data_IF_460852045067
#
_entry.id   IF_460852045067
#
_cell.length_a   1.000
_cell.length_b   1.000
_cell.length_c   1.000
_cell.angle_alpha   90.00
_cell.angle_beta   90.00
_cell.angle_gamma   90.00
#
_symmetry.space_group_name_H-M   'P 1'
#
loop_
_entity.id
_entity.type
_entity.pdbx_description
1 polymer ?
#
# COMPACT_ATOMS: atom_id res chain seq x y z
N UNK A 1 -8.57 -29.61 -34.63
CA UNK A 1 -7.23 -30.63 -34.94
C UNK A 1 -6.84 -30.91 -33.93
N UNK A 2 -6.70 -30.50 -32.74
CA UNK A 2 -5.78 -30.72 -31.55
C UNK A 2 -6.97 -31.25 -30.34
N UNK A 3 -8.08 -30.63 -29.95
CA UNK A 3 -9.31 -30.32 -28.98
C UNK A 3 -10.43 -31.59 -29.52
N UNK A 4 -10.37 -31.94 -30.80
CA UNK A 4 -11.36 -32.93 -31.70
C UNK A 4 -12.54 -32.17 -32.18
N UNK A 5 -12.68 -30.75 -31.94
CA UNK A 5 -13.53 -29.70 -32.88
C UNK A 5 -13.52 -29.49 -34.27
N UNK A 6 -14.03 -29.35 -34.85
CA UNK A 6 -13.78 -28.29 -36.30
C UNK A 6 -14.17 -27.10 -36.10
N UNK A 7 -13.15 -26.51 -37.28
CA UNK A 7 -13.37 -25.28 -37.65
C UNK A 7 -14.32 -25.19 -38.44
N UNK A 8 -15.82 -24.44 -38.21
CA UNK A 8 -16.64 -24.08 -38.58
C UNK A 8 -16.24 -23.72 -40.04
N UNK A 9 -16.98 -24.00 -41.08
CA UNK A 9 -16.83 -23.26 -42.54
C UNK A 9 -17.46 -22.47 -43.09
N UNK A 10 -16.99 -21.27 -43.43
CA UNK A 10 -17.18 -19.59 -44.07
C UNK A 10 -16.76 -18.70 -43.52
N UNK A 11 -17.54 -17.49 -43.11
CA UNK A 11 -16.87 -16.71 -42.74
C UNK A 11 -17.40 -16.01 -41.17
N UNK A 12 -16.53 -16.19 -40.58
CA UNK A 12 -16.44 -15.98 -39.18
C UNK A 12 -16.41 -14.80 -38.43
N UNK A 13 -17.60 -13.99 -37.91
CA UNK A 13 -17.33 -12.76 -37.43
C UNK A 13 -17.49 -12.26 -35.82
N UNK A 14 -16.50 -12.03 -35.29
CA UNK A 14 -16.86 -12.36 -34.03
C UNK A 14 -16.79 -10.33 -33.56
N UNK A 15 -17.68 -10.30 -32.82
CA UNK A 15 -17.93 -8.39 -31.97
C UNK A 15 -17.42 -8.34 -31.06
N UNK A 16 -16.72 -7.91 -30.70
CA UNK A 16 -15.80 -7.26 -29.14
C UNK A 16 -16.69 -5.83 -29.07
N UNK A 17 -17.86 -5.98 -28.38
CA UNK A 17 -18.11 -4.85 -28.21
C UNK A 17 -18.51 -4.34 -26.76
N UNK A 18 -18.38 -3.17 -26.24
CA UNK A 18 -17.99 -1.48 -27.52
C UNK A 18 -16.96 -1.62 -27.74
N UNK A 19 -16.61 -0.71 -28.92
CA UNK A 19 -15.37 -0.96 -29.26
C UNK A 19 -14.29 0.45 -28.58
N UNK A 20 -14.65 1.44 -27.71
CA UNK A 20 -13.87 2.04 -27.36
C UNK A 20 -13.53 1.75 -25.15
N UNK A 21 -13.74 0.27 -25.45
CA UNK A 21 -12.75 -0.47 -24.21
C UNK A 21 -11.57 -1.14 -24.88
N UNK A 22 -10.74 -1.10 -24.17
CA UNK A 22 -9.35 -1.72 -24.46
C UNK A 22 -9.42 -2.96 -24.82
N UNK A 23 -9.52 -4.10 -25.75
CA UNK A 23 -9.22 -5.39 -25.72
C UNK A 23 -7.75 -5.70 -26.26
N UNK A 24 -7.18 -6.05 -24.27
CA UNK A 24 -5.90 -6.62 -24.45
C UNK A 24 -5.55 -7.45 -23.82
N UNK A 25 -4.42 -8.45 -24.31
CA UNK A 25 -3.73 -9.74 -24.14
C UNK A 25 -5.08 -11.17 -24.83
N UNK A 26 -4.61 -12.33 -24.26
CA UNK A 26 -5.70 -13.12 -24.95
C UNK A 26 -6.78 -14.02 -24.35
N UNK A 27 -6.93 -13.00 -22.77
CA UNK A 27 -8.13 -13.07 -22.40
C UNK A 27 -9.07 -13.55 -22.61
N UNK A 28 -9.86 -13.04 -24.17
CA UNK A 28 -10.65 -13.18 -24.93
C UNK A 28 -10.93 -14.31 -25.83
N UNK A 29 -9.56 -15.73 -25.68
CA UNK A 29 -9.51 -16.45 -26.95
C UNK A 29 -10.53 -17.47 -26.83
N UNK A 30 -10.32 -17.76 -25.38
CA UNK A 30 -11.27 -19.18 -24.60
C UNK A 30 -13.33 -18.36 -24.78
N UNK A 31 -13.74 -17.46 -24.16
CA UNK A 31 -15.27 -17.05 -24.50
C UNK A 31 -15.05 -16.87 -26.32
N UNK A 32 -14.26 -16.53 -27.20
CA UNK A 32 -14.36 -16.35 -28.48
C UNK A 32 -14.71 -18.33 -28.79
N UNK A 33 -13.81 -19.03 -28.46
CA UNK A 33 -13.58 -20.32 -28.76
C UNK A 33 -14.93 -21.03 -28.48
N UNK A 34 -15.43 -20.93 -27.27
CA UNK A 34 -16.62 -21.83 -27.01
C UNK A 34 -17.70 -20.81 -26.97
N UNK A 35 -17.94 -19.67 -28.25
CA UNK A 35 -18.95 -18.93 -28.70
C UNK A 35 -19.32 -19.24 -30.20
N UNK A 36 -17.73 -20.25 -30.21
CA UNK A 36 -17.94 -20.24 -31.89
C UNK A 36 -18.01 -22.02 -32.03
N UNK A 37 -17.99 -22.65 -30.61
CA UNK A 37 -18.42 -24.02 -30.42
C UNK A 37 -20.14 -24.28 -30.39
N UNK A 38 -20.46 -23.43 -29.75
CA UNK A 38 -22.09 -23.08 -29.77
C UNK A 38 -22.71 -23.06 -30.94
N UNK A 39 -22.03 -21.58 -31.44
CA UNK A 39 -22.60 -21.49 -32.82
C UNK A 39 -22.68 -22.07 -33.80
N UNK A 40 -22.00 -22.96 -33.68
CA UNK A 40 -21.47 -24.54 -34.50
C UNK A 40 -22.07 -25.75 -34.05
N UNK A 41 -23.04 -25.75 -33.39
CA UNK A 41 -23.58 -26.35 -33.05
C UNK A 41 -22.78 -27.97 -32.53
N UNK A 42 -21.72 -27.51 -32.10
CA UNK A 42 -20.56 -28.35 -31.96
C UNK A 42 -20.75 -29.15 -30.19
N UNK A 43 -21.36 -28.11 -29.32
CA UNK A 43 -21.52 -28.32 -27.69
C UNK A 43 -22.49 -27.69 -27.94
N UNK A 44 -23.53 -27.98 -26.86
CA UNK A 44 -24.91 -27.92 -26.55
C UNK A 44 -25.00 -27.93 -24.80
N UNK A 45 -24.44 -26.35 -24.65
CA UNK A 45 -24.35 -26.52 -23.21
C UNK A 45 -25.87 -27.00 -21.97
N UNK A 46 -25.65 -27.85 -21.10
CA UNK A 46 -26.47 -28.13 -20.46
C UNK A 46 -26.49 -27.05 -18.79
N UNK A 47 -26.04 -26.22 -18.98
CA UNK A 47 -25.80 -25.12 -17.95
C UNK A 47 -26.47 -23.76 -18.44
N UNK A 48 -26.54 -22.90 -17.64
CA UNK A 48 -27.10 -21.57 -18.18
C UNK A 48 -25.77 -20.59 -18.26
N UNK A 49 -25.69 -20.61 -19.60
CA UNK A 49 -24.19 -19.55 -19.61
C UNK A 49 -23.67 -18.25 -19.53
N UNK A 50 -25.24 -17.72 -19.09
CA UNK A 50 -25.08 -16.41 -18.68
C UNK A 50 -24.42 -16.48 -17.02
N UNK A 51 -24.91 -16.94 -16.41
CA UNK A 51 -24.05 -17.38 -14.93
C UNK A 51 -22.35 -18.00 -14.99
N UNK A 52 -21.58 -17.55 -16.27
CA UNK A 52 -20.70 -18.10 -16.55
C UNK A 52 -19.78 -16.80 -16.96
N UNK A 53 -18.80 -16.73 -16.81
CA UNK A 53 -17.41 -16.10 -17.02
C UNK A 53 -16.09 -16.71 -17.61
N UNK A 54 -15.66 -16.27 -18.81
CA UNK A 54 -14.46 -17.54 -19.25
C UNK A 54 -13.39 -15.94 -19.38
N UNK A 55 -12.42 -16.75 -19.14
CA UNK A 55 -10.93 -16.30 -18.85
C UNK A 55 -9.85 -16.94 -19.33
N UNK A 56 -8.98 -16.49 -20.24
CA UNK A 56 -7.74 -17.20 -21.09
C UNK A 56 -7.64 -17.51 -22.10
N UNK A 57 -6.29 -17.30 -22.23
CA UNK A 57 -5.72 -17.56 -24.00
C UNK A 57 -5.64 -18.87 -24.08
N UNK A 58 -5.78 -19.35 -25.61
CA UNK A 58 -6.11 -20.42 -25.63
C UNK A 58 -5.13 -20.88 -26.79
N UNK A 59 -4.32 -21.85 -26.15
CA UNK A 59 -3.20 -22.26 -27.28
C UNK A 59 -3.96 -23.35 -28.38
N UNK A 60 -3.14 -23.38 -29.06
CA UNK A 60 -3.10 -23.95 -30.64
C UNK A 60 -3.22 -25.41 -30.43
N UNK A 61 -2.42 -26.21 -29.25
CA UNK A 61 -3.14 -27.48 -28.47
C UNK A 61 -4.14 -27.48 -27.71
N UNK A 62 -4.63 -26.21 -27.39
CA UNK A 62 -6.24 -26.18 -26.69
C UNK A 62 -5.86 -26.57 -25.66
N UNK A 63 -4.87 -25.94 -25.15
CA UNK A 63 -4.31 -25.74 -23.32
C UNK A 63 -4.72 -24.64 -23.42
N UNK A 64 -5.24 -24.17 -22.04
CA UNK A 64 -5.00 -22.50 -21.26
C UNK A 64 -4.37 -22.26 -21.02
N UNK A 65 -4.14 -21.24 -21.04
CA UNK A 65 -2.81 -20.19 -20.61
C UNK A 65 -3.46 -19.06 -19.69
N UNK A 66 -2.41 -18.41 -18.84
CA UNK A 66 -3.14 -17.43 -17.90
C UNK A 66 -2.54 -16.19 -18.36
N UNK A 67 -3.76 -15.10 -18.16
CA UNK A 67 -3.24 -14.00 -18.70
C UNK A 67 -3.00 -13.17 -17.91
N UNK A 68 -2.65 -11.77 -17.92
CA UNK A 68 -1.77 -10.95 -17.06
C UNK A 68 -3.24 -9.70 -16.58
N UNK A 69 -3.49 -9.59 -15.53
CA UNK A 69 -4.21 -8.59 -14.62
C UNK A 69 -5.93 -8.97 -14.68
N UNK A 70 -5.89 -10.52 -14.05
CA UNK A 70 -7.44 -11.17 -14.14
C UNK A 70 -7.98 -11.08 -12.76
N UNK A 71 -7.29 -10.49 -11.78
CA UNK A 71 -7.87 -10.63 -10.27
C UNK A 71 -8.71 -9.52 -10.11
N UNK A 72 -8.35 -8.17 -10.87
CA UNK A 72 -9.51 -7.04 -11.13
C UNK A 72 -11.13 -7.84 -11.47
N UNK A 73 -10.70 -8.20 -12.80
CA UNK A 73 -11.80 -9.04 -13.48
C UNK A 73 -12.91 -10.20 -11.90
N UNK A 74 -12.24 -11.11 -11.38
CA UNK A 74 -12.51 -12.03 -10.77
C UNK A 74 -13.40 -11.48 -9.70
N UNK A 75 -12.89 -10.68 -8.81
CA UNK A 75 -13.47 -9.81 -8.26
C UNK A 75 -14.66 -9.23 -8.11
N UNK A 76 -14.68 -8.61 -9.07
CA UNK A 76 -15.73 -8.35 -9.87
C UNK A 76 -17.28 -9.26 -10.58
N UNK A 77 -16.11 -10.12 -11.14
CA UNK A 77 -17.75 -11.49 -11.64
C UNK A 77 -17.88 -11.84 -10.14
N UNK A 78 -16.82 -12.41 -8.84
CA UNK A 78 -17.27 -12.50 -7.74
C UNK A 78 -18.41 -11.94 -6.83
N UNK A 79 -18.64 -10.42 -7.35
CA UNK A 79 -19.55 -9.64 -6.93
C UNK A 79 -20.92 -9.79 -7.41
N UNK A 80 -20.82 -9.97 -8.57
CA UNK A 80 -22.10 -10.29 -9.40
C UNK A 80 -22.34 -11.85 -9.45
N UNK A 81 -22.17 -12.47 -8.38
CA UNK A 81 -22.15 -14.16 -8.49
C UNK A 81 -21.86 -15.08 -9.55
N UNK A 82 -21.17 -14.75 -10.47
CA UNK A 82 -21.10 -16.20 -11.59
C UNK A 82 -19.68 -16.80 -11.42
N UNK A 83 -19.87 -18.08 -11.93
CA UNK A 83 -19.07 -18.94 -12.02
C UNK A 83 -17.93 -19.01 -12.90
N UNK A 84 -17.10 -18.47 -12.49
CA UNK A 84 -15.41 -18.13 -13.38
C UNK A 84 -14.78 -19.52 -13.85
N UNK A 85 -14.61 -19.69 -14.89
CA UNK A 85 -13.63 -20.35 -15.63
C UNK A 85 -12.22 -19.86 -16.47
N UNK A 86 -11.09 -20.15 -15.86
CA UNK A 86 -9.83 -19.79 -15.86
C UNK A 86 -8.95 -20.79 -15.83
N UNK A 87 -7.79 -20.35 -16.63
CA UNK A 87 -6.54 -21.99 -16.75
C UNK A 87 -5.93 -22.00 -15.52
N UNK A 88 -6.31 -23.45 -15.09
CA UNK A 88 -5.52 -23.70 -13.89
C UNK A 88 -4.03 -22.99 -13.35
N UNK A 89 -3.21 -23.13 -14.31
CA UNK A 89 -1.79 -22.30 -13.79
C UNK A 89 -2.22 -21.06 -12.97
N UNK A 90 -1.32 -21.19 -11.86
CA UNK A 90 -1.52 -20.07 -10.76
C UNK A 90 -3.09 -19.94 -10.50
N UNK A 91 -4.24 -20.94 -10.43
CA UNK A 91 -5.54 -20.55 -9.93
C UNK A 91 -4.88 -20.24 -8.23
N UNK A 92 -4.37 -20.86 -7.80
CA UNK A 92 -4.58 -21.17 -6.32
C UNK A 92 -4.09 -18.91 -6.12
N UNK A 93 -4.14 -18.50 -6.66
CA UNK A 93 -3.86 -17.01 -6.42
C UNK A 93 -5.10 -16.22 -6.60
N UNK A 94 -6.07 -17.01 -7.34
CA UNK A 94 -7.26 -16.68 -7.08
C UNK A 94 -8.01 -17.11 -6.12
N UNK A 95 -7.95 -18.04 -5.08
CA UNK A 95 -8.23 -18.50 -4.24
C UNK A 95 -8.46 -17.57 -3.30
N UNK A 96 -7.99 -16.57 -2.90
CA UNK A 96 -8.15 -15.19 -1.97
C UNK A 96 -9.94 -14.64 -2.06
N UNK A 97 -10.39 -14.67 -3.35
CA UNK A 97 -11.86 -14.36 -3.44
C UNK A 97 -12.44 -15.33 -2.96
N UNK A 98 -12.53 -15.66 -1.58
CA UNK A 98 -13.70 -16.54 -0.77
C UNK A 98 -14.94 -16.57 -1.16
N UNK A 99 -15.86 -15.51 -1.94
CA UNK A 99 -16.85 -15.82 -2.53
C UNK A 99 -16.92 -15.96 -4.12
N UNK A 100 -15.98 -16.45 -4.58
CA UNK A 100 -15.48 -16.35 -6.13
C UNK A 100 -15.92 -17.78 -6.46
N UNK A 101 -16.94 -18.52 -7.52
CA UNK A 101 -16.95 -19.87 -7.94
C UNK A 101 -16.00 -20.32 -9.18
N UNK A 102 -14.74 -20.64 -8.65
CA UNK A 102 -13.56 -20.81 -9.26
C UNK A 102 -13.52 -22.27 -9.87
N UNK A 103 -13.50 -22.46 -10.77
CA UNK A 103 -13.35 -23.55 -11.72
C UNK A 103 -12.34 -23.50 -13.05
N UNK A 104 -11.02 -24.11 -11.91
CA UNK A 104 -9.68 -24.01 -13.25
C UNK A 104 -10.06 -25.24 -14.06
N UNK A 105 -9.25 -24.79 -15.30
CA UNK A 105 -9.33 -25.43 -16.58
C UNK A 105 -8.19 -25.92 -16.71
N UNK A 106 -7.40 -26.97 -17.36
CA UNK A 106 -5.83 -26.72 -17.95
C UNK A 106 -6.60 -26.94 -19.72
N UNK A 107 -7.47 -26.97 -20.08
CA UNK A 107 -7.85 -27.28 -21.77
C UNK A 107 -9.47 -26.81 -22.27
N UNK A 108 -9.50 -26.47 -23.48
CA UNK A 108 -10.72 -26.27 -23.91
C UNK A 108 -11.68 -27.67 -23.55
N UNK A 109 -11.01 -28.34 -24.22
CA UNK A 109 -11.90 -30.05 -23.49
C UNK A 109 -12.74 -29.87 -22.17
N UNK A 110 -11.86 -30.08 -21.27
CA UNK A 110 -12.08 -29.53 -19.70
C UNK A 110 -13.25 -28.98 -19.73
N UNK A 111 -13.36 -27.69 -20.27
CA UNK A 111 -14.29 -26.72 -20.50
C UNK A 111 -15.75 -27.15 -20.82
N UNK A 112 -15.55 -27.43 -21.96
CA UNK A 112 -16.39 -28.35 -22.69
C UNK A 112 -17.63 -29.49 -21.80
N UNK A 113 -16.75 -30.22 -21.40
CA UNK A 113 -17.02 -31.36 -20.52
C UNK A 113 -18.15 -30.75 -18.97
N UNK A 114 -17.37 -29.63 -18.73
CA UNK A 114 -18.18 -29.19 -17.34
C UNK A 114 -19.41 -28.64 -17.81
N UNK A 115 -19.37 -27.40 -19.40
CA UNK A 115 -20.55 -27.30 -19.64
C UNK A 115 -21.67 -28.14 -20.36
N UNK A 116 -21.19 -29.55 -20.43
CA UNK A 116 -21.95 -30.86 -20.38
C UNK A 116 -22.29 -31.00 -19.29
N UNK A 117 -22.45 -30.55 -18.36
CA UNK A 117 -22.74 -30.83 -16.90
C UNK A 117 -21.89 -32.43 -16.58
N UNK A 118 -20.78 -32.85 -17.03
CA UNK A 118 -19.98 -33.31 -15.94
C UNK A 118 -18.60 -32.69 -14.51
N UNK A 119 -19.29 -33.73 -13.63
CA UNK A 119 -18.67 -33.38 -12.40
C UNK A 119 -17.23 -33.47 -12.09
N UNK A 120 -16.89 -33.36 -13.07
CA UNK A 120 -15.11 -33.61 -12.96
C UNK A 120 -14.01 -32.98 -13.08
N UNK A 121 -15.05 -31.34 -12.78
CA UNK A 121 -14.51 -30.19 -11.85
C UNK A 121 -14.46 -29.99 -11.22
N UNK A 122 -13.81 -30.10 -10.04
CA UNK A 122 -13.50 -29.60 -8.26
C UNK A 122 -13.69 -27.72 -8.30
N UNK A 123 -14.57 -27.04 -7.88
CA UNK A 123 -13.97 -25.99 -7.65
C UNK A 123 -13.13 -25.85 -6.79
N UNK A 124 -12.07 -24.74 -6.68
CA UNK A 124 -10.89 -23.95 -6.57
C UNK A 124 -11.01 -24.12 -4.82
N UNK A 125 -10.83 -24.92 -3.63
CA UNK A 125 -11.38 -24.53 -2.62
C UNK A 125 -10.35 -23.50 -2.08
N UNK A 126 -10.83 -22.70 -1.16
CA UNK A 126 -10.54 -21.85 -0.11
C UNK A 126 -9.93 -22.52 1.21
N UNK A 127 -8.47 -22.14 0.64
CA UNK A 127 -7.77 -23.16 1.77
C UNK A 127 -6.57 -21.27 2.57
N UNK A 128 -7.27 -20.57 2.99
CA UNK A 128 -6.71 -19.05 3.83
C UNK A 128 -6.27 -19.66 5.05
N UNK A 129 -5.76 -20.71 5.33
CA UNK A 129 -5.21 -20.88 6.50
C UNK A 129 -4.71 -19.61 7.05
N UNK A 130 -4.91 -19.64 8.29
CA UNK A 130 -4.35 -18.37 8.98
C UNK A 130 -3.05 -18.70 9.32
N UNK A 131 -2.13 -18.25 8.66
CA UNK A 131 -0.86 -18.60 8.66
C UNK A 131 -0.18 -17.56 9.34
N UNK A 132 0.37 -18.20 10.31
CA UNK A 132 1.27 -16.76 11.44
C UNK A 132 1.71 -15.80 10.89
N UNK A 133 1.86 -14.39 10.60
CA UNK A 133 2.48 -13.41 9.76
C UNK A 133 3.74 -13.36 10.30
N UNK A 134 4.83 -14.14 9.09
CA UNK A 134 6.07 -14.05 9.55
C UNK A 134 6.43 -13.06 9.17
N UNK A 135 7.43 -12.19 9.92
CA UNK A 135 8.18 -10.88 9.86
C UNK A 135 9.49 -11.05 9.39
N UNK A 136 10.23 -10.78 8.83
CA UNK A 136 11.86 -11.32 8.70
C UNK A 136 12.61 -10.18 9.36
N UNK A 137 12.25 -9.29 10.13
CA UNK A 137 12.71 -7.73 10.84
C UNK A 137 11.88 -7.79 11.94
N UNK A 138 12.23 -7.23 12.95
CA UNK A 138 12.23 -7.40 14.19
C UNK A 138 12.66 -6.26 15.23
N UNK A 139 12.11 -5.16 15.70
CA UNK A 139 12.39 -4.28 16.24
C UNK A 139 12.86 -4.65 17.35
N UNK A 140 13.14 -6.33 18.08
CA UNK A 140 13.93 -6.60 19.10
C UNK A 140 15.27 -6.49 18.64
N UNK A 141 15.79 -6.30 17.42
CA UNK A 141 17.24 -5.97 17.10
C UNK A 141 17.89 -4.46 17.14
N UNK A 142 17.13 -3.79 16.86
CA UNK A 142 17.34 -2.25 17.19
C UNK A 142 17.40 -2.43 18.46
N UNK A 143 18.86 -1.90 18.98
CA UNK A 143 19.87 -1.40 20.55
C UNK A 143 19.18 -0.02 20.71
N UNK A 144 18.40 0.69 21.98
CA UNK A 144 18.67 1.80 22.25
C UNK A 144 17.07 2.75 21.44
N UNK A 145 17.58 3.35 21.18
CA UNK A 145 16.55 4.45 20.18
C UNK A 145 14.90 4.37 20.90
N UNK A 146 14.86 3.73 22.00
CA UNK A 146 13.17 4.17 22.52
C UNK A 146 12.05 5.63 21.91
N UNK A 147 13.07 6.50 21.86
CA UNK A 147 11.87 7.54 21.27
C UNK A 147 11.62 7.69 19.74
N UNK A 148 12.94 7.15 19.12
CA UNK A 148 12.62 6.83 17.54
C UNK A 148 11.05 5.60 17.50
N UNK A 149 11.41 4.55 18.39
CA UNK A 149 10.51 3.49 18.46
C UNK A 149 8.80 3.64 18.26
N UNK A 150 8.71 4.96 19.46
CA UNK A 150 7.50 5.74 20.31
C UNK A 150 7.06 6.10 19.27
N UNK A 151 8.10 7.31 18.57
CA UNK A 151 7.34 7.88 16.87
C UNK A 151 7.05 7.13 16.21
N UNK A 152 7.85 5.97 15.52
CA UNK A 152 7.50 4.59 14.68
C UNK A 152 5.94 4.33 15.54
N UNK A 153 5.83 3.62 16.35
CA UNK A 153 4.41 2.98 17.19
C UNK A 153 3.68 4.49 17.10
N UNK A 154 3.24 5.67 17.40
CA UNK A 154 2.55 6.69 17.07
C UNK A 154 2.53 7.10 16.02
N UNK A 155 3.07 6.99 14.67
CA UNK A 155 2.99 7.15 13.76
C UNK A 155 2.14 6.03 12.65
N UNK A 156 2.39 4.79 13.11
CA UNK A 156 1.74 3.58 12.52
C UNK A 156 0.54 3.43 13.38
N UNK A 157 -0.20 3.92 14.46
CA UNK A 157 -1.38 3.77 15.26
C UNK A 157 -2.20 4.70 14.62
N UNK A 158 -1.74 5.63 14.31
CA UNK A 158 -2.42 6.79 13.69
C UNK A 158 -2.64 7.13 12.13
N UNK A 159 -1.31 6.39 11.39
CA UNK A 159 -1.58 6.45 9.83
C UNK A 159 -0.64 7.58 9.29
N UNK A 160 0.40 8.23 10.44
CA UNK A 160 0.50 9.50 9.97
C UNK A 160 1.92 9.56 9.43
N UNK A 161 2.55 10.79 8.45
CA UNK A 161 3.45 10.29 7.41
C UNK A 161 4.72 11.16 8.49
N UNK A 162 6.06 10.46 8.52
CA UNK A 162 6.66 10.77 9.00
C UNK A 162 8.16 11.08 8.76
N UNK A 163 8.92 12.17 9.06
CA UNK A 163 10.39 12.27 8.40
C UNK A 163 11.48 11.98 9.06
N UNK A 164 12.56 11.32 9.10
CA UNK A 164 13.50 10.73 10.16
C UNK A 164 14.79 12.05 9.20
N UNK A 165 15.18 12.28 10.56
CA UNK A 165 16.41 13.91 10.06
C UNK A 165 17.49 12.95 11.24
N UNK A 166 18.75 12.63 10.27
CA UNK A 166 19.56 12.11 11.51
C UNK A 166 21.16 11.71 11.02
N UNK A 167 21.96 11.27 11.54
CA UNK A 167 23.39 11.57 10.40
C UNK A 167 23.20 10.15 10.13
N UNK A 168 24.68 9.95 9.21
CA UNK A 168 24.35 8.57 8.61
C UNK A 168 24.80 7.74 9.61
N UNK A 169 24.20 6.35 9.54
CA UNK A 169 24.92 5.20 10.24
C UNK A 169 23.54 5.46 11.74
N UNK A 170 22.55 6.49 11.87
CA UNK A 170 21.90 6.52 12.76
C UNK A 170 20.73 5.19 12.99
N UNK A 171 20.75 4.48 12.19
CA UNK A 171 19.46 3.05 11.79
C UNK A 171 18.31 4.13 11.18
N UNK A 172 18.23 4.81 10.58
CA UNK A 172 16.90 5.31 9.75
C UNK A 172 16.46 4.33 8.87
N UNK A 173 16.87 4.17 8.02
CA UNK A 173 16.82 2.38 6.87
C UNK A 173 16.40 1.56 7.68
N UNK A 174 16.94 0.78 9.19
CA UNK A 174 17.15 -0.36 9.63
C UNK A 174 15.37 0.14 10.46
N UNK A 175 15.17 1.41 11.13
CA UNK A 175 13.94 1.43 11.74
C UNK A 175 12.67 1.58 10.93
N UNK A 176 12.82 1.94 9.28
CA UNK A 176 11.41 2.37 8.69
C UNK A 176 11.46 0.66 7.67
N UNK A 177 12.40 -0.32 7.55
CA UNK A 177 12.31 -1.61 6.97
C UNK A 177 11.70 -2.79 8.20
N UNK A 178 11.75 -2.31 9.45
CA UNK A 178 10.67 -3.04 10.44
C UNK A 178 9.13 -2.47 10.83
N UNK A 179 9.10 -1.15 9.87
CA UNK A 179 7.67 -0.84 9.85
C UNK A 179 6.48 -2.14 9.68
N UNK A 180 6.64 -2.76 8.56
CA UNK A 180 5.62 -3.38 8.47
C UNK A 180 5.39 -4.21 9.37
N UNK A 181 6.05 -4.67 10.52
CA UNK A 181 6.08 -5.93 11.67
C UNK A 181 5.49 -5.16 12.75
N UNK A 182 5.07 -3.58 12.62
CA UNK A 182 3.98 -3.09 13.64
C UNK A 182 3.02 -2.69 13.59
N UNK A 183 2.68 -3.08 11.86
CA UNK A 183 1.52 -2.19 11.57
C UNK A 183 -0.14 -3.33 11.79
N UNK A 184 -1.20 -2.91 12.33
CA UNK A 184 -1.99 -3.70 11.78
C UNK A 184 -2.30 -4.26 10.73
N UNK A 185 -2.75 -5.72 10.25
CA UNK A 185 -2.30 -6.75 9.12
C UNK A 185 -3.44 -5.84 8.15
N UNK A 186 -3.78 -6.43 6.97
CA UNK A 186 -4.78 -5.97 6.15
C UNK A 186 -6.47 -6.88 6.18
N UNK A 187 -6.93 -6.09 6.46
CA UNK A 187 -8.57 -6.73 6.30
C UNK A 187 -8.11 -7.47 4.69
N UNK A 188 -9.20 -8.60 4.13
CA UNK A 188 -9.34 -9.58 3.19
C UNK A 188 -9.55 -8.05 2.15
N UNK A 189 -10.35 -7.49 2.33
CA UNK A 189 -11.13 -6.46 0.92
C UNK A 189 -9.20 -5.36 0.55
N UNK A 190 -8.88 -4.87 1.72
CA UNK A 190 -7.49 -4.46 1.36
C UNK A 190 -6.35 -5.38 0.86
N UNK A 191 -6.57 -6.47 1.25
CA UNK A 191 -5.39 -7.40 0.84
C UNK A 191 -5.64 -7.37 -0.73
N UNK A 192 -6.95 -7.99 -0.75
CA UNK A 192 -7.73 -7.95 -2.45
C UNK A 192 -7.39 -6.81 -3.66
N UNK A 193 -7.72 -5.50 -2.60
CA UNK A 193 -7.76 -3.86 -3.36
C UNK A 193 -5.96 -4.32 -3.85
N UNK A 194 -4.78 -4.71 -2.85
CA UNK A 194 -3.81 -4.50 -3.26
C UNK A 194 -2.77 -5.45 -4.08
N UNK A 195 -3.73 -6.49 -4.14
CA UNK A 195 -3.38 -7.57 -4.58
C UNK A 195 -3.74 -7.37 -6.43
N UNK A 196 -4.71 -6.67 -6.63
CA UNK A 196 -5.20 -6.29 -7.82
C UNK A 196 -3.93 -5.16 -8.36
N UNK A 197 -3.59 -4.41 -7.67
CA UNK A 197 -2.43 -3.93 -8.53
C UNK A 197 -1.37 -4.49 -8.98
N UNK A 198 -0.84 -5.27 -8.01
CA UNK A 198 0.33 -6.36 -8.39
C UNK A 198 -0.25 -6.96 -9.50
N UNK A 199 -1.41 -7.59 -10.02
CA UNK A 199 -1.78 -8.72 -10.62
C UNK A 199 -1.57 -7.38 -11.79
N UNK A 200 -2.46 -6.14 -12.22
CA UNK A 200 -2.51 -4.96 -13.11
C UNK A 200 -1.02 -4.69 -13.69
N UNK A 201 0.13 -4.98 -12.36
CA UNK A 201 1.64 -4.55 -12.43
C UNK A 201 2.24 -5.70 -13.20
N UNK A 202 1.67 -6.65 -13.35
CA UNK A 202 2.80 -8.18 -13.51
C UNK A 202 3.47 -8.62 -12.49
N UNK A 203 3.36 -7.96 -11.38
CA UNK A 203 4.31 -8.34 -10.16
C UNK A 203 3.67 -9.65 -9.75
N UNK A 204 4.80 -10.67 -9.46
CA UNK A 204 4.43 -11.74 -8.73
C UNK A 204 3.64 -11.57 -7.02
N UNK A 205 2.73 -11.70 -6.80
CA UNK A 205 2.25 -11.85 -5.54
C UNK A 205 2.82 -13.28 -4.82
N UNK A 206 3.44 -13.21 -3.76
CA UNK A 206 3.47 -14.27 -3.02
C UNK A 206 1.76 -14.22 -1.63
N UNK A 207 1.14 -15.16 -2.00
CA UNK A 207 -0.17 -15.35 -0.84
C UNK A 207 -0.26 -15.46 -0.19
N UNK A 208 1.02 -16.26 1.00
CA UNK A 208 1.17 -16.20 2.13
C UNK A 208 1.62 -15.31 2.55
N UNK A 209 2.25 -13.95 2.35
CA UNK A 209 2.50 -12.63 2.34
C UNK A 209 1.28 -11.58 2.01
N UNK A 210 -0.08 -11.89 1.76
CA UNK A 210 -0.39 -11.38 1.35
C UNK A 210 -1.45 -10.30 2.57
N UNK A 211 -1.41 -10.57 3.27
CA UNK A 211 -2.02 -10.18 4.63
C UNK A 211 -1.05 -8.57 4.97
N UNK A 212 0.30 -9.11 5.21
CA UNK A 212 1.48 -8.62 5.17
C UNK A 212 1.78 -7.18 4.54
N UNK A 213 2.07 -6.26 5.15
CA UNK A 213 1.89 -4.31 4.37
C UNK A 213 3.14 -4.26 3.60
N UNK A 214 2.99 -3.73 1.94
CA UNK A 214 3.90 -3.99 1.44
C UNK A 214 5.06 -2.51 2.05
N UNK A 215 6.07 -2.70 1.65
CA UNK A 215 7.66 -2.28 2.12
C UNK A 215 7.94 -1.77 0.58
N UNK A 216 7.95 -0.06 0.62
CA UNK A 216 8.55 0.24 -1.02
C UNK A 216 9.48 0.92 -0.85
N UNK A 217 10.70 0.72 -1.56
CA UNK A 217 12.11 2.00 -0.85
C UNK A 217 12.67 1.68 -2.69
N UNK A 218 12.28 3.05 -3.13
CA UNK A 218 12.58 3.36 -4.70
C UNK A 218 13.64 4.35 -4.29
N UNK A 219 14.75 3.55 -5.22
CA UNK A 219 16.51 4.48 -5.77
C UNK A 219 16.06 5.91 -5.70
N UNK A 220 16.89 6.90 -5.30
CA UNK A 220 16.29 8.24 -5.38
C UNK A 220 16.60 8.92 -7.06
N UNK A 221 17.31 7.80 -8.02
CA UNK A 221 17.57 8.17 -9.06
C UNK A 221 15.97 7.63 -10.31
N UNK A 222 15.05 7.08 -9.08
CA UNK A 222 13.72 7.00 -10.06
C UNK A 222 13.52 7.66 -10.63
N UNK A 223 13.08 7.83 -12.19
CA UNK A 223 12.06 8.77 -12.61
C UNK A 223 10.44 9.17 -12.21
N UNK A 224 9.86 10.10 -12.25
CA UNK A 224 8.61 10.37 -12.00
C UNK A 224 7.75 9.33 -12.43
N UNK A 225 7.80 8.28 -13.56
CA UNK A 225 6.92 7.56 -14.31
C UNK A 225 7.04 6.49 -13.21
N UNK A 226 8.70 5.89 -13.21
CA UNK A 226 8.55 4.71 -12.20
C UNK A 226 8.07 4.92 -10.88
N UNK A 227 7.54 5.97 -10.74
CA UNK A 227 6.83 6.21 -9.38
C UNK A 227 5.47 6.53 -9.39
N UNK A 228 4.71 7.22 -10.46
CA UNK A 228 3.50 7.47 -9.94
C UNK A 228 3.13 6.61 -11.30
N UNK A 229 3.82 5.64 -12.47
CA UNK A 229 3.14 5.02 -13.25
C UNK A 229 3.11 5.74 -14.61
N UNK A 230 2.63 4.87 -15.48
CA UNK A 230 2.73 5.39 -17.11
C UNK A 230 3.08 4.29 -18.04
N UNK A 231 3.82 4.45 -19.33
CA UNK A 231 3.24 3.24 -20.34
C UNK A 231 2.12 3.80 -20.82
N UNK A 232 2.33 2.59 -22.22
CA UNK A 232 0.84 2.57 -22.95
C UNK A 232 0.07 0.93 -23.31
N UNK A 233 -0.01 0.26 -22.82
CA UNK A 233 -1.52 0.79 -21.71
C UNK A 233 -1.06 1.39 -20.22
N UNK A 234 -1.14 2.21 -19.77
CA UNK A 234 -0.89 2.60 -18.67
C UNK A 234 -0.77 1.88 -17.10
N UNK A 235 0.57 1.65 -16.65
CA UNK A 235 0.73 0.48 -15.39
C UNK A 235 0.85 1.53 -14.08
N UNK A 236 0.30 0.18 -13.05
CA UNK A 236 0.91 1.15 -11.82
C UNK A 236 2.03 1.97 -11.98
N UNK A 237 2.81 2.21 -10.71
CA UNK A 237 4.23 3.32 -10.42
C UNK A 237 4.31 2.42 -8.97
N UNK A 238 5.62 2.76 -8.40
CA UNK A 238 6.17 2.56 -7.21
C UNK A 238 4.99 2.75 -6.21
N UNK A 239 4.38 4.35 -6.40
CA UNK A 239 3.41 4.27 -5.49
C UNK A 239 2.32 4.26 -5.31
N UNK A 240 1.52 3.33 -6.25
CA UNK A 240 0.46 2.48 -6.24
C UNK A 240 0.76 0.86 -5.89
N UNK A 241 1.88 0.58 -6.15
CA UNK A 241 2.37 -0.63 -5.58
C UNK A 241 2.88 -0.70 -3.94
N UNK A 242 3.17 0.87 -3.60
CA UNK A 242 2.93 0.97 -1.85
C UNK A 242 1.64 0.98 -1.39
N UNK A 243 0.67 0.91 -1.80
CA UNK A 243 -0.80 0.93 -1.48
C UNK A 243 -0.89 -0.19 -0.48
N UNK A 244 -1.85 0.61 0.74
CA UNK A 244 -1.89 -0.39 1.67
C UNK A 244 -0.73 -1.14 2.74
N UNK A 245 0.42 -0.34 2.52
CA UNK A 245 1.47 -0.21 3.00
C UNK A 245 1.82 0.90 2.76
N UNK A 246 3.97 0.80 3.04
CA UNK A 246 4.92 1.99 3.21
C UNK A 246 5.58 2.26 2.14
N UNK A 247 5.89 3.42 1.78
CA UNK A 247 6.41 4.25 0.62
C UNK A 247 7.39 4.78 1.26
N UNK A 248 8.84 4.28 1.58
CA UNK A 248 9.98 4.94 2.15
C UNK A 248 11.16 5.80 1.34
N UNK A 249 11.21 6.61 1.32
CA UNK A 249 11.90 7.52 0.63
C UNK A 249 13.30 7.80 1.34
N UNK A 250 14.58 7.20 1.17
CA UNK A 250 16.03 7.46 1.54
C UNK A 250 16.46 8.30 1.20
N UNK A 251 17.14 9.62 1.66
CA UNK A 251 17.96 10.52 1.21
C UNK A 251 17.02 11.70 0.79
N UNK A 252 15.73 11.78 1.39
CA UNK A 252 15.00 12.30 0.63
C UNK A 252 15.21 13.82 -0.47
N UNK A 253 16.19 14.91 0.11
CA UNK A 253 16.47 15.84 -0.71
C UNK A 253 17.09 15.45 -1.89
N UNK A 254 17.66 14.02 -1.71
CA UNK A 254 18.55 13.93 -3.17
C UNK A 254 17.88 13.39 -4.49
N UNK A 255 16.43 12.97 -4.45
CA UNK A 255 15.49 13.14 -5.46
C UNK A 255 15.09 14.43 -6.26
N UNK A 256 15.24 14.52 -7.52
CA UNK A 256 14.44 15.50 -7.93
C UNK A 256 13.79 15.99 -7.67
N UNK A 257 13.18 17.66 -7.25
CA UNK A 257 12.34 18.13 -6.94
C UNK A 257 10.52 18.10 -7.61
N UNK A 258 10.90 17.66 -8.85
CA UNK A 258 9.69 17.58 -10.09
C UNK A 258 9.26 16.29 -9.27
N UNK A 259 10.05 15.07 -9.32
CA UNK A 259 9.29 13.67 -8.65
C UNK A 259 8.84 14.03 -7.15
N UNK A 260 9.28 15.03 -6.25
CA UNK A 260 8.61 14.62 -5.32
C UNK A 260 7.67 15.91 -4.84
N UNK A 261 7.46 16.58 -5.91
CA UNK A 261 6.15 17.48 -6.54
C UNK A 261 4.60 16.46 -6.49
N UNK A 262 5.28 14.96 -7.41
CA UNK A 262 3.88 14.49 -7.53
C UNK A 262 3.54 13.73 -6.40
N UNK A 263 4.03 13.60 -5.21
CA UNK A 263 3.91 12.89 -3.72
C UNK A 263 2.67 13.72 -3.44
N UNK A 264 2.46 14.85 -3.51
CA UNK A 264 1.34 15.57 -3.15
C UNK A 264 0.34 15.42 -3.46
N UNK A 265 -0.10 14.98 -4.57
CA UNK A 265 -1.50 14.65 -4.63
C UNK A 265 -2.16 13.61 -3.67
N UNK A 266 -1.20 12.22 -4.30
CA UNK A 266 -1.65 10.43 -3.71
C UNK A 266 -1.64 11.05 -2.50
N UNK A 267 -0.62 11.77 -1.51
CA UNK A 267 -0.37 11.99 -0.11
C UNK A 267 -1.99 12.40 0.60
N UNK A 268 -3.12 13.21 -0.67
CA UNK A 268 -4.21 14.17 0.20
C UNK A 268 -5.22 13.39 -0.90
N UNK A 269 -5.48 12.49 -1.71
CA UNK A 269 -6.09 11.51 -2.11
C UNK A 269 -5.99 10.05 -1.88
N UNK A 270 -5.28 9.92 -1.60
CA UNK A 270 -4.99 8.30 -1.56
C UNK A 270 -5.46 7.56 -2.85
N UNK A 271 -4.90 8.46 -4.09
CA UNK A 271 -5.15 7.51 -5.55
C UNK A 271 -4.02 8.53 -6.59
N UNK A 272 -4.15 8.09 -7.42
CA UNK A 272 -3.20 8.56 -8.63
C UNK A 272 -4.40 8.09 -10.40
N UNK A 273 -4.26 9.77 -10.53
CA UNK A 273 -4.94 9.90 -11.90
C UNK A 273 -4.11 9.94 -12.96
N UNK A 274 -4.17 8.98 -14.01
CA UNK A 274 -3.38 8.86 -15.02
C UNK A 274 -4.40 9.22 -16.41
N UNK A 275 -3.95 10.24 -16.79
CA UNK A 275 -4.41 10.77 -17.95
C UNK A 275 -3.37 11.21 -19.14
N UNK A 276 -3.66 9.80 -20.47
CA UNK A 276 -2.76 9.72 -21.59
C UNK A 276 -3.61 9.95 -22.78
N UNK A 277 -2.76 9.90 -23.89
CA UNK A 277 -4.17 11.19 -25.19
C UNK A 277 -5.23 9.88 -25.73
N UNK A 278 -5.11 8.39 -25.13
CA UNK A 278 -6.15 7.58 -26.08
C UNK A 278 -7.30 6.86 -24.34
N UNK A 279 -6.56 7.22 -22.85
CA UNK A 279 -7.00 6.18 -21.42
C UNK A 279 -6.63 7.29 -20.75
N UNK A 280 -7.69 6.91 -20.02
CA UNK A 280 -7.40 7.47 -18.17
C UNK A 280 -7.79 6.25 -17.48
N UNK A 281 -6.57 6.16 -16.30
CA UNK A 281 -6.66 5.07 -15.32
C UNK A 281 -6.65 5.91 -14.03
N UNK A 282 -7.31 5.26 -12.92
CA UNK A 282 -7.20 5.66 -11.77
C UNK A 282 -6.19 4.20 -11.13
N UNK A 283 -5.64 4.69 -10.38
CA UNK A 283 -4.87 3.46 -9.49
C UNK A 283 -5.27 4.08 -8.09
N UNK A 284 -5.17 3.09 -6.83
CA UNK A 284 -5.24 3.33 -5.45
C UNK A 284 -3.35 3.25 -5.15
N UNK A 285 -3.69 4.35 -4.24
CA UNK A 285 -2.32 5.09 -3.59
C UNK A 285 -2.32 5.58 -2.11
N UNK A 286 -3.57 4.85 -1.14
CA UNK A 286 -3.58 4.90 -0.19
C UNK A 286 -2.07 4.32 0.64
N UNK A 287 -0.77 4.63 0.87
CA UNK A 287 0.33 4.56 1.33
C UNK A 287 0.30 5.23 2.96
N UNK A 288 1.63 4.72 3.93
CA UNK A 288 2.00 5.47 4.77
C UNK A 288 3.34 6.01 4.34
N UNK A 289 3.58 7.56 4.46
CA UNK A 289 5.03 8.07 3.68
C UNK A 289 6.15 7.76 4.94
N UNK A 290 7.10 7.27 4.63
CA UNK A 290 8.26 7.58 5.69
C UNK A 290 9.49 8.24 4.74
N UNK A 291 9.90 9.31 5.28
CA UNK A 291 11.08 9.92 4.58
C UNK A 291 12.36 9.63 5.65
N UNK A 292 13.34 9.37 5.10
CA UNK A 292 14.55 9.75 5.82
C UNK A 292 15.53 11.12 4.92
N UNK A 293 16.20 11.53 5.81
CA UNK A 293 17.37 12.44 5.21
C UNK A 293 18.12 12.94 6.41
N UNK A 294 19.77 13.43 5.82
CA UNK A 294 20.85 14.10 6.61
C UNK A 294 20.15 15.72 6.44
N UNK A 295 20.64 16.08 8.14
CA UNK A 295 20.31 17.34 8.27
C UNK A 295 20.63 18.54 7.78
N UNK A 296 22.26 17.78 6.97
CA UNK A 296 22.84 18.63 5.80
C UNK A 296 23.35 17.68 5.02
N UNK A 297 24.08 18.50 3.89
CA UNK A 297 24.87 17.70 2.71
C UNK A 297 25.48 17.05 3.33
N UNK A 298 26.63 17.20 4.23
CA UNK A 298 27.49 16.23 4.87
C UNK A 298 27.24 15.04 5.97
N UNK A 299 25.97 15.25 6.41
CA UNK A 299 25.41 14.62 7.00
C UNK A 299 25.61 15.19 8.84
N UNK A 300 26.69 15.82 8.80
CA UNK A 300 27.33 16.00 10.76
C UNK A 300 26.46 17.23 10.75
N UNK A 301 25.60 17.92 11.25
CA UNK A 301 24.49 18.80 11.21
C UNK A 301 24.23 18.86 12.71
N UNK A 302 24.70 19.45 13.82
CA UNK A 302 23.98 18.78 15.21
C UNK A 302 24.52 17.74 15.98
N UNK A 303 25.47 16.67 15.37
CA UNK A 303 26.20 15.61 15.61
C UNK A 303 26.57 15.86 16.85
N UNK A 304 26.76 17.11 17.02
CA UNK A 304 27.81 17.20 18.07
C UNK A 304 29.37 16.96 18.14
N UNK A 305 29.90 16.70 16.55
CA UNK A 305 31.10 16.70 15.93
C UNK A 305 31.64 17.68 15.20
N UNK A 306 32.71 17.99 15.61
CA UNK A 306 33.30 19.10 14.09
C UNK A 306 33.79 18.50 12.69
N UNK A 307 33.17 17.95 12.41
CA UNK A 307 32.63 16.93 10.88
C UNK A 307 32.16 18.04 10.05
N UNK A 308 30.80 18.64 10.86
CA UNK A 308 30.18 19.46 9.81
C UNK A 308 30.84 20.65 9.27
N UNK A 309 31.18 20.70 7.94
CA UNK A 309 32.06 22.01 7.58
C UNK A 309 30.92 23.26 6.59
N UNK A 310 29.64 22.66 6.85
CA UNK A 310 28.50 23.34 5.79
C UNK A 310 28.08 24.77 6.49
N UNK A 311 28.26 25.59 5.66
CA UNK A 311 27.53 27.11 5.95
C UNK A 311 26.92 26.82 5.89
N UNK A 312 25.60 27.83 6.76
CA UNK A 312 23.78 28.05 7.14
C UNK A 312 23.22 27.83 5.65
N UNK A 313 23.88 28.43 4.53
CA UNK A 313 23.16 28.46 3.12
C UNK A 313 23.09 27.62 2.85
N UNK A 314 24.32 26.38 2.49
CA UNK A 314 24.50 25.39 2.48
C UNK A 314 23.60 24.46 3.23
N UNK A 315 23.00 24.47 4.31
CA UNK A 315 22.21 23.76 4.80
C UNK A 315 20.50 23.96 4.38
N UNK A 316 20.21 25.24 4.46
CA UNK A 316 18.81 25.86 4.16
C UNK A 316 18.78 25.41 2.40
N UNK A 317 19.71 25.96 1.65
CA UNK A 317 19.60 25.38 0.34
C UNK A 317 19.29 23.86 0.02
N UNK A 318 19.92 23.12 1.20
CA UNK A 318 19.41 21.76 1.12
C UNK A 318 18.16 20.99 1.51
N UNK A 319 17.72 21.94 2.81
CA UNK A 319 16.35 21.32 3.45
C UNK A 319 15.19 22.01 2.40
N UNK A 320 15.73 23.28 1.26
CA UNK A 320 14.62 23.42 0.55
C UNK A 320 15.04 23.21 -0.66
N UNK A 321 15.28 21.83 -0.93
CA UNK A 321 15.59 20.89 -2.28
C UNK A 321 13.56 20.16 -1.77
N UNK A 322 13.28 19.83 -0.58
CA UNK A 322 11.99 19.66 -0.11
C UNK A 322 11.14 20.73 -0.55
N UNK A 323 9.62 20.86 -0.92
CA UNK A 323 9.04 22.15 -0.61
C UNK A 323 8.19 21.70 0.51
N UNK A 324 8.08 23.59 0.66
CA UNK A 324 7.21 23.38 2.00
C UNK A 324 5.84 22.65 1.91
N UNK A 325 4.99 22.84 0.51
CA UNK A 325 3.92 22.14 0.54
C UNK A 325 3.83 20.66 1.02
N UNK A 326 4.89 20.13 0.62
CA UNK A 326 4.73 18.67 1.13
C UNK A 326 5.60 18.31 2.42
N UNK A 327 6.73 19.65 2.83
CA UNK A 327 6.94 19.16 4.53
C UNK A 327 5.71 19.33 5.07
N UNK A 328 4.50 20.54 4.73
CA UNK A 328 3.20 20.07 5.41
C UNK A 328 2.53 19.23 5.53
N UNK A 329 2.59 18.49 4.49
CA UNK A 329 1.92 17.00 4.27
C UNK A 329 2.57 16.18 5.16
N UNK A 330 3.53 15.90 5.60
CA UNK A 330 4.14 14.92 6.77
C UNK A 330 3.81 15.37 8.15
N UNK A 331 3.48 14.42 8.73
CA UNK A 331 2.54 14.45 10.16
C UNK A 331 4.13 14.71 11.43
N UNK A 332 5.02 13.89 11.23
CA UNK A 332 5.88 14.07 11.92
C UNK A 332 7.13 14.30 12.14
N UNK A 333 8.20 15.12 12.27
CA UNK A 333 9.52 15.26 12.16
C UNK A 333 10.15 14.80 13.03
N UNK A 334 11.17 13.90 13.10
CA UNK A 334 11.78 13.33 14.26
C UNK A 334 13.34 12.60 13.91
N UNK A 335 13.55 13.98 15.14
CA UNK A 335 15.35 14.23 15.11
C UNK A 335 15.46 12.49 15.40
N UNK A 336 16.63 11.71 15.18
CA UNK A 336 17.77 10.24 15.37
C UNK A 336 18.91 10.85 15.67
N UNK A 337 19.10 10.86 16.20
CA UNK A 337 20.53 11.18 16.98
C UNK A 337 21.48 10.04 16.71
N UNK A 338 22.62 10.32 16.73
CA UNK A 338 23.76 9.32 16.52
C UNK A 338 23.39 7.94 17.47
N UNK A 339 23.95 6.77 17.18
CA UNK A 339 24.04 5.93 18.54
C UNK A 339 25.24 6.10 18.79
N UNK A 340 25.29 6.13 20.45
CA UNK A 340 26.38 6.13 21.23
C UNK A 340 27.14 5.05 21.18
N UNK A 341 28.82 4.99 21.07
CA UNK A 341 29.37 3.60 20.80
C UNK A 341 29.13 2.76 22.08
N UNK A 342 28.84 3.09 23.26
CA UNK A 342 28.51 2.56 24.21
C UNK A 342 26.85 1.85 24.18
N UNK A 343 26.20 2.22 23.93
CA UNK A 343 24.74 0.85 23.33
C UNK A 343 25.12 0.15 21.93
N UNK A 344 25.73 0.21 21.61
CA UNK A 344 26.80 -0.56 20.50
C UNK A 344 27.10 -1.60 20.79
N UNK A 345 28.26 -1.49 21.52
CA UNK A 345 28.81 -1.97 22.24
C UNK A 345 28.75 -3.19 23.60
N UNK A 346 27.58 -2.64 23.87
CA UNK A 346 26.66 -3.25 25.41
C UNK A 346 25.50 -4.81 24.72
N UNK A 347 26.32 -5.25 25.06
CA UNK A 347 25.92 -6.70 24.56
C UNK A 347 24.64 -6.84 26.08
N UNK A 348 24.38 -6.67 26.82
CA UNK A 348 23.72 -6.87 28.20
C UNK A 348 22.36 -6.85 27.44
N UNK A 349 21.41 -7.61 27.94
CA UNK A 349 20.22 -7.95 27.21
C UNK A 349 18.94 -7.09 28.31
N UNK A 350 18.88 -5.60 27.95
CA UNK A 350 17.75 -4.95 28.34
C UNK A 350 16.80 -5.86 27.21
N UNK A 351 15.91 -5.98 27.93
CA UNK A 351 14.88 -6.70 26.86
C UNK A 351 14.09 -5.78 25.80
N UNK A 352 14.55 -6.08 25.00
CA UNK A 352 14.44 -4.49 23.81
C UNK A 352 13.10 -5.89 23.12
N UNK A 353 12.20 -4.20 23.57
CA UNK A 353 10.43 -4.85 23.05
C UNK A 353 10.43 -5.38 21.75
N UNK A 354 9.60 -6.76 21.63
CA UNK A 354 9.77 -7.24 20.65
C UNK A 354 8.91 -6.27 19.74
N UNK A 355 8.41 -6.80 18.33
CA UNK A 355 7.37 -6.21 16.91
C UNK A 355 6.08 -6.58 17.90
N UNK A 356 5.92 -8.12 17.78
CA UNK A 356 4.80 -8.03 18.68
C UNK A 356 3.79 -7.48 19.65
N UNK A 357 5.10 -6.84 21.04
CA UNK A 357 4.02 -6.08 21.76
C UNK A 357 3.91 -5.05 21.28
N UNK A 358 4.90 -4.62 20.62
CA UNK A 358 4.56 -3.05 19.83
C UNK A 358 3.28 -3.19 19.25
N UNK A 359 3.04 -3.83 18.32
CA UNK A 359 2.03 -4.48 17.61
C UNK A 359 0.94 -4.74 18.11
N UNK A 360 0.92 -5.02 19.48
CA UNK A 360 -0.31 -5.15 20.39
C UNK A 360 -0.87 -4.46 20.78
N UNK A 361 0.06 -3.24 21.14
CA UNK A 361 -0.09 -1.83 21.46
C UNK A 361 -1.07 -0.70 20.24
N UNK A 362 -0.43 -0.75 19.44
CA UNK A 362 -0.82 -0.45 17.86
C UNK A 362 -2.18 -0.99 17.69
N UNK A 363 -2.56 -2.38 17.19
CA UNK A 363 -3.56 -2.96 17.30
C UNK A 363 -4.64 -2.23 18.51
N UNK A 364 -4.94 -1.81 19.65
CA UNK A 364 -5.82 -1.82 20.50
C UNK A 364 -6.03 0.17 19.90
N UNK A 365 -5.25 1.00 20.18
CA UNK A 365 -5.16 2.41 19.46
C UNK A 365 -6.11 2.17 18.14
N UNK A 366 -5.13 1.33 16.82
CA UNK A 366 -5.98 1.60 15.74
C UNK A 366 -7.98 0.76 15.54
N UNK A 367 -8.02 -0.33 16.84
CA UNK A 367 -9.38 -0.73 17.11
C UNK A 367 -9.85 0.38 17.67
N UNK A 368 -9.73 1.43 18.35
CA UNK A 368 -10.80 2.18 18.76
C UNK A 368 -10.83 3.26 18.00
N UNK A 369 -9.76 3.55 17.52
CA UNK A 369 -9.91 4.71 16.07
C UNK A 369 -11.25 4.04 15.09
N UNK A 370 -10.99 2.74 14.80
CA UNK A 370 -12.24 1.93 13.49
C UNK A 370 -13.37 2.02 14.35
N UNK A 371 -13.76 1.76 15.38
CA UNK A 371 -14.67 1.50 16.30
C UNK A 371 -15.53 3.26 16.74
N UNK A 372 -14.58 3.91 16.86
CA UNK A 372 -15.37 5.47 17.28
C UNK A 372 -15.89 6.30 15.77
N UNK A 373 -14.84 6.09 14.90
CA UNK A 373 -14.88 7.11 13.63
C UNK A 373 -14.72 6.20 12.24
N UNK A 374 -14.55 4.80 12.67
CA UNK A 374 -14.32 3.73 11.07
C UNK A 374 -12.66 4.14 10.56
N UNK A 375 -12.38 4.88 10.49
CA UNK A 375 -11.40 5.51 10.37
C UNK A 375 -9.56 5.65 10.99
N UNK A 376 -8.49 6.15 10.75
CA UNK A 376 -7.67 6.43 11.31
C UNK A 376 -7.38 7.82 11.73
N UNK A 377 -6.73 8.23 12.39
CA UNK A 377 -6.79 9.88 12.58
C UNK A 377 -6.10 10.27 11.85
N UNK A 378 -5.36 9.94 11.08
CA UNK A 378 -4.99 10.33 9.77
C UNK A 378 -5.66 11.19 9.02
N UNK A 379 -6.89 10.65 8.44
CA UNK A 379 -7.63 10.45 7.73
C UNK A 379 -9.06 11.33 8.25
N UNK A 380 -9.23 12.29 9.50
CA UNK A 380 -9.71 12.88 10.14
C UNK A 380 -9.81 14.71 9.52
N UNK A 381 -11.59 14.71 8.94
CA UNK A 381 -11.55 15.87 8.63
C UNK A 381 -11.67 17.07 9.68
N UNK A 382 -11.24 18.15 9.22
CA UNK A 382 -11.67 19.76 9.86
C UNK A 382 -12.93 19.18 11.36
N UNK A 383 -14.30 19.15 10.69
CA UNK A 383 -14.97 19.15 11.46
C UNK A 383 -14.94 18.37 12.13
N UNK A 384 -14.47 17.13 12.77
CA UNK A 384 -14.41 15.67 12.87
C UNK A 384 -13.13 15.84 14.11
N UNK A 385 -12.30 16.27 13.93
CA UNK A 385 -11.27 17.04 15.08
C UNK A 385 -12.05 18.14 15.87
N UNK A 386 -12.66 18.84 15.54
CA UNK A 386 -13.34 19.83 16.65
C UNK A 386 -14.36 18.96 17.39
N UNK A 387 -15.33 18.18 16.22
CA UNK A 387 -16.27 17.09 17.46
C UNK A 387 -15.50 15.94 18.93
N UNK A 388 -14.22 15.60 18.13
CA UNK A 388 -13.57 14.67 18.86
C UNK A 388 -13.06 15.26 20.08
N UNK A 389 -11.87 16.31 19.24
CA UNK A 389 -11.03 16.67 20.41
C UNK A 389 -11.47 17.89 20.94
N UNK A 390 -12.27 17.99 22.18
CA UNK A 390 -12.41 18.66 22.74
C UNK A 390 -11.51 19.62 23.80
N UNK A 391 -10.42 20.43 23.73
CA UNK A 391 -9.60 21.08 24.19
C UNK A 391 -10.02 22.16 25.55
N UNK A 392 -9.50 21.94 26.84
CA UNK A 392 -9.68 22.70 27.84
C UNK A 392 -8.69 23.95 27.24
N UNK A 393 -9.29 25.33 28.26
CA UNK A 393 -8.29 26.67 27.98
C UNK A 393 -6.98 26.51 28.38
N UNK A 394 -6.53 25.79 29.20
CA UNK A 394 -5.00 25.81 28.86
C UNK A 394 -4.32 24.66 28.04
N UNK A 395 -4.87 24.20 27.26
CA UNK A 395 -4.27 23.49 26.35
C UNK A 395 -4.33 23.83 24.87
N UNK A 396 -5.45 24.78 24.53
CA UNK A 396 -6.00 25.93 23.58
C UNK A 396 -4.93 27.18 23.38
N UNK A 397 -4.27 27.91 25.11
CA UNK A 397 -3.40 28.42 25.13
C UNK A 397 -1.90 28.16 24.81
N UNK A 398 -1.40 26.42 25.42
CA UNK A 398 -0.41 25.97 25.18
C UNK A 398 0.30 25.98 23.47
N UNK A 399 -1.14 25.87 22.71
CA UNK A 399 -1.24 25.79 21.31
C UNK A 399 -1.29 27.07 20.62
N UNK A 400 -1.67 27.86 20.98
CA UNK A 400 -1.83 29.40 20.79
C UNK A 400 -0.16 29.45 20.75
N UNK A 401 0.70 29.36 21.71
CA UNK A 401 1.77 29.93 22.07
C UNK A 401 3.03 29.04 21.16
N UNK A 402 2.45 27.67 20.82
CA UNK A 402 3.12 26.96 19.83
C UNK A 402 3.05 27.62 18.62
N UNK A 403 1.79 27.80 18.01
CA UNK A 403 1.48 28.60 16.91
C UNK A 403 2.26 29.87 16.42
N UNK A 404 2.35 30.61 17.55
CA UNK A 404 2.94 31.87 17.41
C UNK A 404 4.66 31.59 17.24
N UNK A 405 5.09 30.92 18.34
CA UNK A 405 6.65 30.82 18.55
C UNK A 405 7.13 30.16 17.44
N UNK A 406 6.23 29.00 16.88
CA UNK A 406 7.13 28.25 15.54
C UNK A 406 6.52 28.34 14.45
N UNK A 407 5.86 29.10 14.30
CA UNK A 407 5.10 30.18 13.00
C UNK A 407 4.28 29.12 12.32
N UNK A 408 3.42 28.19 12.98
CA UNK A 408 2.53 26.90 11.98
C UNK A 408 1.45 27.35 11.62
N UNK A 409 1.70 26.66 10.54
CA UNK A 409 0.27 26.85 9.59
C UNK A 409 -0.59 26.15 10.07
N UNK A 410 -1.81 26.80 10.08
CA UNK A 410 -3.41 25.95 9.95
C UNK A 410 -3.38 24.29 9.52
N UNK A 411 -2.70 23.54 8.65
CA UNK A 411 -2.16 22.52 8.45
C UNK A 411 -1.49 22.05 9.63
N UNK A 412 -0.86 22.42 10.27
CA UNK A 412 0.49 21.92 10.80
C UNK A 412 -0.75 21.79 12.03
N UNK A 413 -1.43 22.65 12.35
CA UNK A 413 -2.17 23.25 13.32
C UNK A 413 -3.11 21.55 13.30
N UNK A 414 -3.80 21.14 12.61
CA UNK A 414 -4.40 20.31 12.78
C UNK A 414 -3.98 18.95 12.79
N UNK A 415 -2.60 19.05 11.89
CA UNK A 415 -1.93 17.67 11.97
C UNK A 415 -1.45 17.46 13.70
N UNK A 416 -1.03 18.28 14.17
CA UNK A 416 -0.66 18.16 16.08
C UNK A 416 -1.63 17.51 16.71
N UNK A 417 -2.93 18.00 16.29
CA UNK A 417 -4.25 17.71 16.75
C UNK A 417 -4.42 16.07 16.19
N UNK A 418 -4.25 15.76 15.09
CA UNK A 418 -4.25 14.52 14.78
C UNK A 418 -3.29 13.41 15.59
N UNK A 419 -2.02 13.89 15.63
CA UNK A 419 -1.17 13.06 16.64
C UNK A 419 -1.22 13.39 17.97
N UNK A 420 -1.83 13.98 18.53
CA UNK A 420 -2.13 14.06 20.02
C UNK A 420 -3.07 13.33 19.92
N UNK A 421 -4.16 13.40 19.44
CA UNK A 421 -5.38 11.84 19.44
C UNK A 421 -4.64 11.00 19.86
N UNK A 422 -4.05 10.00 18.64
CA UNK A 422 -3.38 9.34 18.61
C UNK A 422 -2.72 8.56 19.91
N UNK A 423 -1.76 9.89 20.33
CA UNK A 423 -0.68 9.69 21.70
C UNK A 423 -2.23 9.36 22.71
N UNK A 424 -3.35 9.92 22.84
CA UNK A 424 -4.07 9.85 23.90
C UNK A 424 -4.92 8.10 23.85
N UNK A 425 -4.94 7.75 22.08
CA UNK A 425 -5.38 6.80 22.09
C UNK A 425 -4.67 5.42 22.49
N UNK A 426 -3.45 5.49 22.10
CA UNK A 426 -2.27 4.72 22.91
C UNK A 426 -1.91 5.26 24.16
N UNK A 427 -2.18 5.81 24.75
CA UNK A 427 -2.40 5.64 26.70
C UNK A 427 -3.51 5.78 27.06
N UNK A 428 -4.31 4.51 26.43
CA UNK A 428 -5.92 4.86 26.61
C UNK A 428 -6.73 5.99 27.76
N UNK A 429 -6.16 7.19 26.55
CA UNK A 429 -7.48 7.98 27.42
C UNK A 429 -7.83 8.36 26.38
N UNK A 430 -9.92 9.27 27.03
CA UNK A 430 -10.65 9.72 26.18
C UNK A 430 -10.14 11.15 25.72
N UNK A 431 -9.49 11.83 26.61
CA UNK A 431 -9.48 13.22 26.68
C UNK A 431 -7.87 13.18 25.71
N UNK A 432 -7.75 14.46 25.12
CA UNK A 432 -6.35 14.90 24.56
C UNK A 432 -5.80 15.59 25.77
N UNK A 433 -5.22 15.20 26.80
CA UNK A 433 -4.82 16.02 27.74
C UNK A 433 -3.24 16.61 27.46
N UNK A 434 -2.60 17.54 27.83
CA UNK A 434 -1.43 18.53 27.81
C UNK A 434 -0.15 17.67 28.03
N UNK A 435 0.09 16.74 28.22
CA UNK A 435 1.15 15.58 27.84
C UNK A 435 0.88 14.69 26.75
N UNK A 436 0.16 14.66 25.80
CA UNK A 436 -0.42 14.13 24.68
C UNK A 436 -0.17 15.25 23.65
N UNK A 437 -0.59 16.85 24.05
CA UNK A 437 -0.21 17.88 23.19
C UNK A 437 1.40 18.21 22.91
N UNK A 438 2.03 18.33 24.51
CA UNK A 438 3.35 18.25 24.30
C UNK A 438 4.26 17.37 23.66
N UNK A 439 3.45 16.25 23.96
CA UNK A 439 4.27 15.25 23.09
C UNK A 439 3.78 15.66 21.26
N UNK A 440 3.06 15.65 21.32
CA UNK A 440 3.18 15.85 19.80
C UNK A 440 3.45 17.31 18.97
N UNK A 441 3.66 18.36 20.15
CA UNK A 441 4.07 19.41 19.32
C UNK A 441 5.83 19.25 19.34
N UNK A 442 6.73 18.55 19.88
CA UNK A 442 7.85 17.87 19.72
C UNK A 442 8.10 17.56 18.58
N UNK A 443 6.88 16.48 17.88
CA UNK A 443 7.69 16.31 16.09
C UNK A 443 7.69 17.15 15.22
N UNK A 444 6.80 18.27 16.01
CA UNK A 444 6.91 19.55 14.68
C UNK A 444 8.03 20.65 14.83
N UNK A 445 8.92 20.75 16.18
CA UNK A 445 9.82 21.77 16.38
C UNK A 445 11.22 21.50 15.04
N UNK A 446 11.11 20.96 14.24
CA UNK A 446 12.13 20.69 13.65
C UNK A 446 11.90 20.71 11.85
N UNK A 447 10.51 21.30 11.94
CA UNK A 447 10.27 20.90 10.68
C UNK A 447 10.25 21.75 9.58
#
# INVERSE_FOLDING_TARGET
MNSGFKLPKGRITVSLAPANLPKSGGRYDLPIAIGLLIASEQINPSVNLEQFEFFGELGLDGVLRVTEGLLPAIIASSQDQRNIILPVQDANQYALVSQAKIYPCESLLQVCELLHGADNINQLVHNLADEQLAYQNDFSQVKGQYHAKRALEIAVSGGHNLLLIGPPGSGKTMLAERLPSIMPPLTTDKALERASVYSVANKPLDLTQLKIRSFRSPHHSSSAVALVGGGSPPKPGEISLAHEGVLFLDELPEFPRSVLEVLRQPLESGEIHLSRAAQQSTFPANFQLIGAMNPCPCGFYGDGTAKCHCTADQIDRYKNKISGPLLDRIDMVLNVPPLPKKDLLNQENTTAETSEIIRERVLKAYEKQIKRQSKTNDKLTPDEIDKLIKLEQANKQLLEMAIDKFHLSARAYHRILKVARTIADLDNSDTVNTRHLTEAISYRRDA
#
